data_IF_850956343914
#
_entry.id   IF_850956343914
#
_cell.length_a   1.000
_cell.length_b   1.000
_cell.length_c   1.000
_cell.angle_alpha   90.00
_cell.angle_beta   90.00
_cell.angle_gamma   90.00
#
_symmetry.space_group_name_H-M   'P 1'
#
loop_
_entity.id
_entity.type
_entity.pdbx_description
1 polymer ?
#
# COMPACT_ATOMS: atom_id res chain seq x y z
N UNK A 1 -49.46 -39.57 -2.82
CA UNK A 1 -48.89 -39.08 -1.89
C UNK A 1 -47.58 -39.00 -1.90
N UNK A 2 -46.82 -37.76 -1.73
CA UNK A 2 -45.86 -37.39 -2.29
C UNK A 2 -44.98 -37.26 -1.11
N UNK A 3 -43.97 -38.23 -0.56
CA UNK A 3 -43.06 -37.73 0.46
C UNK A 3 -42.30 -36.94 0.24
N UNK A 4 -42.11 -35.72 1.00
CA UNK A 4 -41.08 -34.67 0.86
C UNK A 4 -39.54 -35.26 1.46
N UNK A 5 -38.71 -35.12 0.31
CA UNK A 5 -37.31 -35.48 0.42
C UNK A 5 -37.31 -34.74 1.69
N UNK A 6 -36.48 -35.46 2.88
CA UNK A 6 -35.70 -34.34 3.67
C UNK A 6 -34.24 -33.72 3.17
N UNK A 7 -34.04 -32.14 4.17
CA UNK A 7 -33.45 -31.41 3.56
C UNK A 7 -32.56 -32.02 4.45
N UNK A 8 -31.49 -32.31 3.59
CA UNK A 8 -30.18 -32.35 4.04
C UNK A 8 -29.63 -31.44 4.85
N UNK A 9 -29.08 -31.28 6.48
CA UNK A 9 -29.07 -29.69 7.36
C UNK A 9 -27.41 -30.45 6.73
N UNK A 10 -26.78 -29.32 5.50
CA UNK A 10 -25.35 -29.24 5.72
C UNK A 10 -24.80 -28.37 6.36
N UNK A 11 -24.03 -28.96 7.68
CA UNK A 11 -23.52 -28.08 9.05
C UNK A 11 -22.91 -26.76 8.17
N UNK A 12 -23.39 -25.61 8.22
CA UNK A 12 -22.93 -24.15 8.27
C UNK A 12 -21.31 -24.35 7.98
N UNK A 13 -21.76 -24.03 6.40
CA UNK A 13 -19.91 -24.04 6.28
C UNK A 13 -19.34 -22.93 7.06
N UNK A 14 -18.34 -23.36 7.52
CA UNK A 14 -17.80 -22.05 7.93
C UNK A 14 -17.54 -21.09 6.81
N UNK A 15 -18.11 -19.90 6.67
CA UNK A 15 -17.94 -19.32 5.68
C UNK A 15 -16.32 -18.85 4.67
N UNK A 16 -15.97 -19.98 4.28
CA UNK A 16 -14.64 -19.44 3.53
C UNK A 16 -14.33 -18.20 3.22
N UNK A 17 -13.37 -17.31 3.38
CA UNK A 17 -13.29 -15.81 2.86
C UNK A 17 -12.75 -16.12 1.66
N UNK A 18 -12.93 -15.34 0.68
CA UNK A 18 -13.09 -15.24 -0.86
C UNK A 18 -11.28 -14.79 -0.92
N UNK A 19 -10.60 -15.46 -2.09
CA UNK A 19 -9.51 -15.35 -2.80
C UNK A 19 -9.20 -13.72 -2.65
N UNK A 20 -9.03 -13.27 -3.26
CA UNK A 20 -8.05 -11.75 -3.82
C UNK A 20 -7.36 -12.29 -5.31
N UNK A 21 -8.66 -12.84 -6.04
CA UNK A 21 -7.94 -12.62 -7.33
C UNK A 21 -7.86 -11.29 -8.10
N UNK A 22 -6.95 -10.96 -9.11
CA UNK A 22 -6.96 -9.39 -9.39
C UNK A 22 -6.87 -8.20 -8.50
N UNK A 23 -7.00 -8.59 -7.28
CA UNK A 23 -7.02 -7.58 -6.18
C UNK A 23 -4.96 -7.40 -5.87
N UNK A 24 -4.45 -6.35 -6.11
CA UNK A 24 -3.51 -5.53 -5.80
C UNK A 24 -3.28 -4.72 -4.58
N UNK A 25 -4.27 -3.96 -3.52
CA UNK A 25 -4.07 -3.26 -3.02
C UNK A 25 -4.64 -3.69 -1.59
N UNK A 26 -4.00 -3.65 -0.45
CA UNK A 26 -3.99 -4.23 1.04
C UNK A 26 -5.80 -3.76 1.34
N UNK A 27 -5.66 -2.60 1.89
CA UNK A 27 -7.09 -2.55 1.84
C UNK A 27 -8.46 -2.89 1.35
N UNK A 28 -8.51 -2.95 0.33
CA UNK A 28 -9.42 -3.51 -0.64
C UNK A 28 -9.84 -5.41 0.05
N UNK A 29 -8.27 -5.92 0.07
CA UNK A 29 -8.29 -7.15 0.58
C UNK A 29 -8.93 -7.62 2.18
N UNK A 30 -8.47 -6.35 2.82
CA UNK A 30 -9.20 -6.24 3.97
C UNK A 30 -10.48 -6.10 4.35
N UNK A 31 -10.88 -5.17 4.18
CA UNK A 31 -12.53 -4.64 3.68
C UNK A 31 -13.28 -5.61 2.88
N UNK A 32 -13.01 -6.41 2.42
CA UNK A 32 -13.96 -6.94 1.83
C UNK A 32 -13.70 -8.95 2.29
N UNK A 33 -12.87 -8.77 3.58
CA UNK A 33 -12.85 -9.73 4.13
C UNK A 33 -11.87 -10.91 3.39
N UNK A 34 -11.05 -11.14 2.05
CA UNK A 34 -10.60 -11.83 1.39
C UNK A 34 -9.52 -12.34 2.26
N UNK A 35 -9.07 -13.77 2.01
CA UNK A 35 -7.90 -14.24 2.77
C UNK A 35 -6.13 -13.39 2.29
N UNK A 36 -5.50 -13.17 3.66
CA UNK A 36 -4.18 -12.32 2.99
C UNK A 36 -3.33 -13.39 4.36
N UNK A 37 -2.33 -13.26 3.57
CA UNK A 37 -0.88 -14.45 3.85
C UNK A 37 -0.36 -13.23 4.58
N UNK A 38 -0.26 -13.17 6.01
CA UNK A 38 0.36 -11.98 6.98
C UNK A 38 2.03 -12.18 6.75
N UNK A 39 2.57 -11.18 5.70
CA UNK A 39 3.33 -10.65 5.99
C UNK A 39 4.53 -9.16 6.94
N UNK A 40 3.59 -9.09 7.79
CA UNK A 40 3.31 -8.14 8.45
C UNK A 40 4.76 -7.66 9.24
N UNK A 41 5.27 -9.18 9.40
CA UNK A 41 6.55 -9.30 10.67
C UNK A 41 7.47 -9.04 9.79
N UNK A 42 7.54 -9.53 8.27
CA UNK A 42 8.90 -9.06 7.83
C UNK A 42 8.79 -7.48 7.53
N UNK A 43 7.76 -6.71 7.41
CA UNK A 43 7.89 -5.37 7.16
C UNK A 43 8.14 -4.67 8.19
N UNK A 44 7.71 -5.09 9.52
CA UNK A 44 8.27 -4.12 10.69
C UNK A 44 9.66 -4.73 10.88
N UNK A 45 10.34 -5.83 10.84
CA UNK A 45 11.75 -6.51 10.63
C UNK A 45 12.69 -5.37 9.48
N UNK A 46 11.73 -5.27 8.70
CA UNK A 46 12.44 -4.18 7.50
C UNK A 46 12.59 -3.12 7.56
N UNK A 47 11.35 -2.46 8.69
CA UNK A 47 11.51 -0.87 9.02
C UNK A 47 12.48 -0.83 10.02
N UNK A 48 12.58 -1.79 10.89
CA UNK A 48 13.57 -1.69 12.09
C UNK A 48 15.10 -1.47 12.02
N UNK A 49 15.46 -2.73 10.87
CA UNK A 49 17.13 -2.95 10.23
C UNK A 49 17.37 -1.69 9.60
N UNK A 50 17.29 -1.18 8.52
CA UNK A 50 17.51 -0.24 7.70
C UNK A 50 16.66 0.74 7.37
N UNK A 51 17.34 1.83 6.31
CA UNK A 51 16.83 2.78 5.74
C UNK A 51 16.29 2.62 4.32
N UNK A 52 17.14 1.58 3.57
CA UNK A 52 17.00 1.59 2.01
C UNK A 52 16.94 0.18 1.73
N UNK A 53 15.84 0.00 0.97
CA UNK A 53 15.99 -1.29 0.60
C UNK A 53 15.50 -1.41 -0.93
N UNK A 54 16.09 -2.58 -1.54
CA UNK A 54 15.70 -2.91 -2.58
C UNK A 54 15.06 -4.54 -3.00
N UNK A 55 13.56 -4.26 -3.17
CA UNK A 55 12.58 -5.88 -3.10
C UNK A 55 12.75 -6.58 -4.75
N UNK A 56 13.87 -7.54 -4.88
CA UNK A 56 13.96 -8.11 -6.18
C UNK A 56 12.89 -9.45 -5.67
N UNK A 57 11.91 -9.87 -6.62
CA UNK A 57 11.34 -11.08 -6.68
C UNK A 57 10.76 -11.35 -8.07
N UNK A 58 9.87 -12.12 -8.78
CA UNK A 58 9.69 -12.80 -9.99
C UNK A 58 8.59 -11.94 -9.90
N UNK A 59 7.69 -11.30 -11.10
CA UNK A 59 6.76 -10.86 -11.43
C UNK A 59 5.53 -11.77 -10.66
N UNK A 60 4.39 -11.25 -10.23
CA UNK A 60 3.43 -11.95 -9.58
C UNK A 60 3.47 -12.75 -8.15
N UNK A 61 4.64 -12.61 -7.20
CA UNK A 61 5.05 -12.90 -5.90
C UNK A 61 4.53 -11.79 -5.09
N UNK A 62 3.55 -10.70 -5.39
CA UNK A 62 2.75 -9.88 -3.97
C UNK A 62 3.89 -8.64 -3.85
N UNK A 63 4.75 -8.00 -4.47
CA UNK A 63 5.67 -7.12 -4.60
C UNK A 63 4.37 -5.57 -4.55
N UNK A 64 3.69 -5.48 -5.57
CA UNK A 64 3.64 -4.35 -5.22
C UNK A 64 2.06 -4.19 -4.14
N UNK A 65 1.55 -5.29 -3.87
CA UNK A 65 0.51 -5.74 -2.10
C UNK A 65 1.24 -5.54 -1.13
N UNK A 66 2.82 -5.73 -1.05
CA UNK A 66 3.64 -5.70 -0.46
C UNK A 66 4.10 -4.26 -0.13
N UNK A 67 4.17 -3.23 -0.93
CA UNK A 67 4.75 -1.81 -0.72
C UNK A 67 2.98 -1.09 -0.56
N UNK A 68 2.32 -1.93 -0.83
CA UNK A 68 0.61 -1.22 -0.52
C UNK A 68 0.43 -1.56 1.02
N UNK A 69 0.86 -3.04 1.40
CA UNK A 69 0.69 -3.26 3.36
C UNK A 69 1.85 -2.14 3.67
N UNK A 70 2.82 -1.71 3.39
CA UNK A 70 4.21 -0.57 4.06
C UNK A 70 3.05 0.31 4.03
N UNK A 71 2.41 0.63 2.88
CA UNK A 71 1.59 2.34 2.81
C UNK A 71 0.73 2.28 4.05
N UNK A 72 -0.36 1.29 4.07
CA UNK A 72 -1.28 1.44 5.18
C UNK A 72 -0.52 0.96 6.64
N UNK A 73 0.30 0.52 6.67
CA UNK A 73 1.21 0.56 7.79
C UNK A 73 1.38 2.20 8.32
N UNK A 74 2.44 2.41 7.37
CA UNK A 74 2.97 3.81 7.51
C UNK A 74 2.11 5.06 7.84
N UNK A 75 0.96 4.85 7.42
CA UNK A 75 -0.38 5.95 7.13
C UNK A 75 -1.13 5.98 8.80
N UNK A 76 -1.10 4.36 9.05
CA UNK A 76 -1.59 4.67 10.59
C UNK A 76 -2.93 4.06 10.18
N UNK A 77 -3.61 2.96 9.44
CA UNK A 77 -4.44 2.84 8.97
C UNK A 77 -4.74 1.41 10.07
N UNK A 78 -4.68 1.47 11.87
CA UNK A 78 -4.84 -0.01 12.38
C UNK A 78 -5.98 -0.77 11.98
N UNK A 79 -7.27 -0.48 11.76
CA UNK A 79 -8.23 -1.30 11.67
C UNK A 79 -7.90 -2.34 10.16
N UNK A 80 -7.12 -2.04 9.32
CA UNK A 80 -6.77 -2.76 8.39
C UNK A 80 -5.92 -4.29 8.68
N UNK A 81 -5.08 -3.74 9.84
CA UNK A 81 -4.42 -4.89 10.78
C UNK A 81 -4.78 -5.87 11.58
N UNK A 82 -6.13 -5.47 12.04
CA UNK A 82 -6.62 -6.48 12.59
C UNK A 82 -6.55 -7.71 12.73
N UNK A 83 -5.76 -8.82 13.58
CA UNK A 83 -5.85 -10.10 13.76
C UNK A 83 -4.24 -10.37 12.52
N UNK A 84 -3.74 -9.35 12.35
CA UNK A 84 -2.25 -9.65 11.80
C UNK A 84 -0.89 -9.47 13.03
N UNK A 85 0.21 -10.04 12.67
CA UNK A 85 1.09 -9.22 13.43
C UNK A 85 1.80 -7.85 13.96
N UNK A 86 1.38 -6.99 12.50
CA UNK A 86 1.61 -5.43 13.31
C UNK A 86 0.43 -5.09 13.96
N UNK A 87 -0.84 -5.83 14.43
CA UNK A 87 -2.09 -4.92 15.19
C UNK A 87 -1.20 -5.02 16.31
N UNK A 88 -0.49 -5.88 17.55
CA UNK A 88 0.09 -5.86 18.16
C UNK A 88 1.63 -5.41 18.58
N UNK A 89 2.37 -4.73 17.38
CA UNK A 89 3.82 -5.14 17.69
C UNK A 89 4.29 -3.30 16.71
N UNK A 90 3.25 -2.92 16.33
CA UNK A 90 3.26 -1.91 15.55
C UNK A 90 3.22 -0.41 16.42
N UNK A 91 3.66 0.67 16.75
CA UNK A 91 3.24 1.89 16.76
C UNK A 91 2.39 2.88 16.38
N UNK A 92 0.93 2.39 16.92
CA UNK A 92 0.03 3.02 16.33
C UNK A 92 -0.39 4.57 16.13
N UNK A 93 0.56 4.97 17.56
CA UNK A 93 0.17 6.59 18.03
C UNK A 93 1.18 7.52 17.13
N UNK A 94 1.68 6.38 15.94
CA UNK A 94 2.51 7.74 14.49
C UNK A 94 1.82 7.15 13.58
N UNK A 95 1.62 8.04 12.74
CA UNK A 95 1.33 8.30 11.26
C UNK A 95 2.24 8.99 10.20
N UNK A 96 2.69 8.37 9.43
CA UNK A 96 3.70 8.84 8.56
C UNK A 96 3.50 9.30 6.82
N UNK A 97 3.88 10.60 6.42
CA UNK A 97 3.66 10.90 5.27
C UNK A 97 4.11 10.12 3.84
N UNK A 98 4.12 9.54 3.38
CA UNK A 98 4.18 8.57 2.36
C UNK A 98 3.78 9.07 0.73
N UNK A 99 4.99 9.02 0.28
CA UNK A 99 5.18 9.10 -1.22
C UNK A 99 5.18 7.72 -1.88
N UNK A 100 4.20 7.37 -2.45
CA UNK A 100 4.26 6.13 -3.39
C UNK A 100 4.38 6.52 -4.68
N UNK A 101 5.44 6.10 -5.92
CA UNK A 101 5.68 6.40 -6.93
C UNK A 101 5.84 5.00 -8.12
N UNK A 102 4.90 4.69 -8.81
CA UNK A 102 4.13 3.88 -9.71
C UNK A 102 4.68 3.75 -11.02
N UNK A 103 5.53 2.83 -11.55
CA UNK A 103 5.94 2.33 -12.99
C UNK A 103 4.80 1.64 -13.48
N UNK A 104 4.63 1.02 -12.78
CA UNK A 104 3.36 -0.38 -13.47
C UNK A 104 2.23 0.30 -14.01
N UNK A 105 1.98 1.39 -14.54
CA UNK A 105 0.95 1.36 -15.33
C UNK A 105 0.58 2.05 -16.39
N UNK A 106 1.61 1.25 -17.35
CA UNK A 106 1.59 1.55 -18.96
C UNK A 106 3.04 0.98 -19.39
N UNK A 107 3.18 1.09 -21.01
CA UNK A 107 4.38 1.21 -21.76
C UNK A 107 5.35 2.71 -21.42
N UNK A 108 6.52 2.61 -20.66
CA UNK A 108 6.92 3.76 -20.74
C UNK A 108 7.99 3.37 -21.57
N UNK A 109 7.61 3.77 -23.02
CA UNK A 109 8.47 3.41 -23.87
C UNK A 109 9.54 4.02 -24.25
N UNK A 110 10.12 5.41 -24.13
CA UNK A 110 10.78 6.22 -23.58
C UNK A 110 10.95 7.34 -22.24
N UNK A 111 11.75 8.43 -22.30
CA UNK A 111 12.15 8.83 -21.35
C UNK A 111 11.05 9.59 -20.77
N UNK A 112 10.71 10.80 -22.35
CA UNK A 112 10.13 11.40 -21.89
C UNK A 112 8.13 11.18 -21.12
N UNK A 113 7.82 9.67 -21.89
CA UNK A 113 6.70 9.12 -20.70
C UNK A 113 7.05 8.89 -19.52
N UNK A 114 8.08 8.46 -19.26
CA UNK A 114 8.40 8.48 -17.58
C UNK A 114 8.45 9.50 -17.00
N UNK A 115 9.17 10.96 -17.49
CA UNK A 115 8.82 11.99 -16.96
C UNK A 115 7.55 12.48 -16.67
N UNK A 116 6.46 12.39 -18.04
CA UNK A 116 5.06 12.62 -17.68
C UNK A 116 4.53 12.00 -16.62
N UNK A 117 4.83 10.54 -16.59
CA UNK A 117 4.57 10.32 -15.33
C UNK A 117 4.44 10.08 -14.15
N UNK A 118 5.99 10.62 -14.14
CA UNK A 118 6.27 11.23 -12.47
C UNK A 118 6.04 12.64 -12.63
N UNK A 119 5.61 13.53 -13.45
CA UNK A 119 4.94 14.39 -13.32
C UNK A 119 3.68 14.67 -12.75
N UNK A 120 2.71 13.63 -13.58
CA UNK A 120 1.50 13.60 -12.83
C UNK A 120 1.30 13.14 -11.72
N UNK A 121 2.21 12.37 -10.91
CA UNK A 121 2.07 11.31 -10.11
C UNK A 121 2.74 12.67 -8.62
N UNK A 122 3.70 13.29 -8.94
CA UNK A 122 4.10 14.37 -8.30
C UNK A 122 2.97 15.71 -8.03
N UNK A 123 2.31 15.58 -9.12
CA UNK A 123 1.33 16.54 -8.86
C UNK A 123 0.26 16.72 -8.36
N UNK A 124 -0.16 15.26 -7.90
CA UNK A 124 -1.75 15.08 -7.10
C UNK A 124 -1.07 14.60 -5.43
N UNK A 125 0.24 14.36 -5.30
CA UNK A 125 0.33 15.00 -4.46
C UNK A 125 1.28 16.47 -3.24
N UNK A 126 1.32 17.26 -4.88
CA UNK A 126 1.43 18.69 -4.39
C UNK A 126 -0.07 19.10 -3.94
N UNK A 127 -0.54 18.73 -5.28
CA UNK A 127 -2.31 19.47 -4.62
C UNK A 127 -2.88 18.61 -3.69
N UNK A 128 -2.72 17.53 -3.20
CA UNK A 128 -3.21 16.62 -1.84
C UNK A 128 -2.37 17.59 -0.84
N UNK A 129 -1.32 17.66 -0.81
CA UNK A 129 -0.55 18.46 0.49
C UNK A 129 -0.60 19.84 0.47
N UNK A 130 -1.37 20.95 -0.25
CA UNK A 130 -1.57 22.43 -0.59
C UNK A 130 -0.22 23.13 -1.05
N UNK A 131 0.74 22.15 -1.66
CA UNK A 131 1.67 22.50 -2.18
C UNK A 131 1.79 23.64 -3.50
N UNK A 132 2.37 24.58 -3.25
CA UNK A 132 2.24 25.52 -4.61
C UNK A 132 3.05 24.98 -6.26
N UNK A 133 2.09 25.22 -6.67
CA UNK A 133 3.45 24.59 -8.09
C UNK A 133 4.73 25.62 -8.38
N UNK A 134 5.72 24.98 -8.65
CA UNK A 134 6.41 26.22 -8.79
C UNK A 134 7.01 25.47 -10.33
N UNK A 135 7.62 26.12 -11.91
CA UNK A 135 8.40 25.72 -12.37
C UNK A 135 9.87 24.30 -12.13
N UNK A 136 9.68 23.20 -11.88
CA UNK A 136 11.22 22.87 -11.23
C UNK A 136 10.90 21.81 -11.82
N UNK A 137 12.60 21.55 -11.85
CA UNK A 137 13.26 19.96 -12.42
C UNK A 137 12.27 19.21 -11.33
N UNK A 138 12.02 18.00 -12.01
CA UNK A 138 11.22 16.30 -11.49
C UNK A 138 11.71 16.15 -9.96
N UNK A 139 13.38 16.54 -9.81
CA UNK A 139 14.33 16.07 -8.86
C UNK A 139 13.65 17.22 -7.50
N UNK A 140 13.69 18.69 -8.46
CA UNK A 140 13.72 19.66 -7.43
C UNK A 140 11.99 19.50 -6.85
N UNK A 141 11.24 18.93 -7.52
CA UNK A 141 10.10 19.10 -7.36
C UNK A 141 9.75 17.81 -5.81
N UNK A 142 10.09 16.87 -6.14
CA UNK A 142 10.36 15.88 -5.13
C UNK A 142 10.79 16.04 -3.61
N UNK A 143 12.20 16.88 -4.17
CA UNK A 143 12.73 17.32 -2.67
C UNK A 143 12.07 18.17 -2.05
N UNK A 144 10.85 19.35 -2.49
CA UNK A 144 10.37 20.52 -1.73
C UNK A 144 9.05 19.73 -1.42
N UNK A 145 8.65 18.54 -2.36
CA UNK A 145 7.45 17.99 -1.44
C UNK A 145 7.86 16.72 -0.31
N UNK A 146 8.84 15.92 -0.14
CA UNK A 146 9.32 15.98 1.07
C UNK A 146 9.58 17.02 2.35
N UNK A 147 10.33 18.04 2.02
CA UNK A 147 10.47 18.85 2.73
C UNK A 147 9.29 19.70 3.46
N UNK A 148 8.28 19.77 2.56
CA UNK A 148 7.05 20.49 2.99
C UNK A 148 5.98 19.48 3.93
N UNK A 149 6.25 17.91 3.22
CA UNK A 149 5.34 16.88 4.09
C UNK A 149 5.95 17.00 5.72
N UNK A 150 7.38 16.67 5.66
CA UNK A 150 7.79 16.96 6.79
C UNK A 150 7.76 17.97 7.81
N UNK A 151 7.62 19.21 7.41
CA UNK A 151 7.46 20.62 8.15
C UNK A 151 5.99 20.29 8.48
N UNK A 152 5.02 19.60 7.78
CA UNK A 152 3.43 19.63 8.06
C UNK A 152 3.43 18.56 9.23
N UNK A 153 3.67 17.27 9.18
CA UNK A 153 3.71 16.43 10.29
C UNK A 153 4.53 16.58 11.62
N UNK A 154 6.05 17.21 10.76
CA UNK A 154 6.91 16.86 12.18
C UNK A 154 7.28 15.74 11.78
N UNK A 155 7.03 14.31 10.98
CA UNK A 155 7.44 12.96 10.78
C UNK A 155 8.15 13.01 9.38
N UNK A 156 8.83 12.04 9.44
CA UNK A 156 10.36 11.75 8.38
C UNK A 156 8.69 11.12 7.43
N UNK A 157 9.43 11.11 5.93
CA UNK A 157 8.85 11.04 4.84
C UNK A 157 8.88 9.79 4.83
N UNK A 158 8.14 8.98 3.97
CA UNK A 158 8.70 7.31 3.60
C UNK A 158 8.27 7.72 1.85
N UNK A 159 9.52 7.03 1.35
CA UNK A 159 8.94 7.04 -0.11
C UNK A 159 9.13 5.42 -0.64
N UNK A 160 7.98 5.01 -1.09
CA UNK A 160 8.16 4.05 -1.78
C UNK A 160 7.90 4.14 -3.33
N UNK A 161 8.46 3.02 -4.12
CA UNK A 161 9.05 3.08 -5.80
C UNK A 161 8.23 1.48 -5.87
N UNK A 162 7.17 1.63 -7.16
CA UNK A 162 6.72 0.07 -7.16
C UNK A 162 7.10 0.10 -9.10
#
# INVERSE_FOLDING_TARGET
MTTPIPSVLFPALKTRRKLPIGIQTFREIREDGCYYVDKTAYALDLIQTGKSYFLSRPRRFGKSLFLDTLKELFEGDRALFDGLYAADHWDWTRSYPVIRLSFGGGVLANAAMLQDSLDGQLLKYEQASGLAQVALSLRRRLVNLIEHLHQQSGQRVVVLVD
#
